data_IF_800151990754
#
_entry.id   IF_800151990754
#
_cell.length_a   1.000
_cell.length_b   1.000
_cell.length_c   1.000
_cell.angle_alpha   90.00
_cell.angle_beta   90.00
_cell.angle_gamma   90.00
#
_symmetry.space_group_name_H-M   'P 1'
#
loop_
_entity.id
_entity.type
_entity.pdbx_description
1 polymer ?
#
# COMPACT_ATOMS: atom_id res chain seq x y z
N UNK A 1 -10.04 11.52 -9.92
CA UNK A 1 -10.89 10.61 -10.68
C UNK A 1 -11.09 9.51 -9.80
N UNK A 2 -11.87 9.10 -10.08
CA UNK A 2 -11.73 7.83 -8.58
C UNK A 2 -12.72 6.41 -9.49
N UNK A 3 -12.68 5.13 -9.48
CA UNK A 3 -12.64 3.86 -10.04
C UNK A 3 -12.74 2.93 -9.09
N UNK A 4 -14.14 1.63 -8.90
CA UNK A 4 -14.26 0.64 -8.17
C UNK A 4 -13.76 -0.56 -8.51
N UNK A 5 -12.69 -0.31 -9.21
CA UNK A 5 -12.03 -1.58 -9.42
C UNK A 5 -10.14 -1.46 -9.21
N UNK A 6 -9.17 -1.98 -8.79
CA UNK A 6 -8.03 -1.88 -8.55
C UNK A 6 -7.19 -1.19 -9.88
N UNK A 7 -6.34 -0.72 -10.42
CA UNK A 7 -5.53 -0.58 -11.34
C UNK A 7 -4.33 -1.38 -10.93
N UNK A 8 -3.54 -1.82 -10.12
CA UNK A 8 -2.68 -2.90 -10.00
C UNK A 8 -3.12 -3.98 -9.68
N UNK A 9 -2.78 -5.46 -10.24
CA UNK A 9 -3.39 -6.82 -9.46
C UNK A 9 -2.18 -6.87 -8.22
N UNK A 10 -2.99 -7.16 -7.01
CA UNK A 10 -2.57 -7.28 -6.25
C UNK A 10 -1.30 -8.36 -6.21
N UNK A 11 -1.81 -9.54 -6.48
CA UNK A 11 -0.69 -10.46 -6.67
C UNK A 11 0.60 -10.07 -7.17
N UNK A 12 0.59 -8.90 -8.45
CA UNK A 12 1.60 -8.77 -8.72
C UNK A 12 2.68 -7.75 -7.88
N UNK A 13 2.08 -6.90 -7.34
CA UNK A 13 2.78 -6.37 -6.05
C UNK A 13 3.15 -6.94 -5.14
N UNK A 14 2.66 -8.39 -4.16
CA UNK A 14 2.73 -9.33 -3.08
C UNK A 14 4.16 -9.98 -3.88
N UNK A 15 3.90 -10.17 -5.57
CA UNK A 15 5.08 -10.96 -6.02
C UNK A 15 6.45 -9.76 -5.80
N UNK A 16 6.19 -8.49 -6.24
CA UNK A 16 7.55 -7.79 -6.38
C UNK A 16 8.06 -7.38 -4.90
N UNK A 17 7.06 -7.10 -3.47
CA UNK A 17 7.32 -7.03 -2.76
C UNK A 17 8.15 -8.21 -1.66
N UNK A 18 7.60 -9.98 -2.27
CA UNK A 18 8.13 -10.96 -1.83
C UNK A 18 9.65 -11.23 -2.20
N UNK A 19 9.76 -10.69 -3.34
CA UNK A 19 11.21 -10.67 -3.99
C UNK A 19 11.88 -10.09 -3.39
N UNK A 20 12.16 -8.69 -3.11
CA UNK A 20 13.03 -7.18 -3.16
C UNK A 20 12.56 -6.90 -1.49
N UNK A 21 11.82 -7.19 -1.19
CA UNK A 21 11.66 -7.25 0.39
C UNK A 21 11.43 -5.18 0.97
N UNK A 22 12.44 -5.41 1.38
CA UNK A 22 12.08 -3.27 2.05
C UNK A 22 13.18 -2.99 0.64
N UNK A 23 13.59 -3.27 -0.69
CA UNK A 23 13.74 -2.64 -1.59
C UNK A 23 12.60 -2.40 -2.50
N UNK A 24 11.45 -3.18 -2.56
CA UNK A 24 10.11 -2.75 -3.19
C UNK A 24 9.81 -1.10 -2.60
N UNK A 25 10.30 -0.98 -1.53
CA UNK A 25 9.69 0.52 -1.18
C UNK A 25 10.74 1.79 -1.26
N UNK A 26 10.04 3.11 -1.25
CA UNK A 26 10.34 4.24 -1.44
C UNK A 26 10.79 4.63 0.00
N UNK A 27 11.92 5.44 0.08
CA UNK A 27 12.19 6.45 1.40
C UNK A 27 11.11 6.34 2.29
N UNK A 28 10.42 7.73 1.46
CA UNK A 28 9.15 7.40 2.07
C UNK A 28 8.11 6.85 2.66
N UNK A 29 8.08 5.54 1.89
CA UNK A 29 7.09 4.51 2.50
C UNK A 29 7.62 3.77 3.69
N UNK A 30 8.99 3.86 3.62
CA UNK A 30 9.75 3.28 4.64
C UNK A 30 9.85 4.23 5.62
N UNK A 31 10.29 5.67 5.90
CA UNK A 31 9.85 6.47 7.03
C UNK A 31 8.17 6.49 7.13
N UNK A 32 7.20 6.32 6.48
CA UNK A 32 6.19 6.36 6.94
C UNK A 32 5.66 4.81 7.85
N UNK A 33 6.00 3.97 7.45
CA UNK A 33 6.41 2.49 8.31
C UNK A 33 6.65 2.85 9.61
N UNK A 34 8.14 3.55 10.53
CA UNK A 34 8.39 3.91 11.31
C UNK A 34 7.82 4.65 12.61
N UNK A 35 7.27 5.62 11.87
CA UNK A 35 5.95 6.85 12.34
C UNK A 35 4.67 5.39 12.53
N UNK A 36 4.32 4.53 12.10
CA UNK A 36 3.26 3.83 12.83
C UNK A 36 3.54 2.86 13.30
N UNK A 37 5.42 2.56 14.02
CA UNK A 37 5.25 1.81 14.80
C UNK A 37 5.44 0.36 14.08
N UNK A 38 5.77 -0.30 12.81
CA UNK A 38 5.38 -0.74 11.79
C UNK A 38 7.47 -1.55 12.04
N UNK A 39 7.44 -2.50 12.44
CA UNK A 39 8.95 -3.14 11.85
C UNK A 39 8.77 -3.29 10.56
N UNK A 40 9.73 -3.87 10.05
CA UNK A 40 9.84 -4.30 8.97
C UNK A 40 9.70 -5.46 8.37
N UNK A 41 9.55 -6.67 9.40
CA UNK A 41 8.68 -7.71 9.00
C UNK A 41 7.14 -7.30 9.38
N UNK A 42 6.62 -6.33 9.82
CA UNK A 42 5.21 -6.23 9.72
C UNK A 42 4.79 -5.37 8.68
N UNK A 43 5.66 -4.93 8.40
CA UNK A 43 5.51 -4.79 6.92
C UNK A 43 4.82 -5.19 6.12
N UNK A 44 6.21 -6.09 5.51
CA UNK A 44 6.21 -7.14 4.48
C UNK A 44 4.82 -8.33 4.99
N UNK A 45 4.67 -8.67 5.86
CA UNK A 45 3.46 -9.17 6.19
C UNK A 45 2.52 -8.86 6.20
N UNK A 46 1.94 -7.16 6.57
CA UNK A 46 0.38 -7.13 6.43
C UNK A 46 0.58 -6.93 4.43
N UNK A 47 1.46 -6.77 3.48
CA UNK A 47 1.18 -7.02 2.22
C UNK A 47 1.04 -7.82 1.80
N UNK A 48 2.21 -8.87 2.72
CA UNK A 48 1.76 -10.92 1.85
C UNK A 48 -0.09 -10.84 2.57
N UNK A 49 -0.77 -10.59 3.76
CA UNK A 49 -1.79 -10.46 3.99
C UNK A 49 -2.60 -10.56 3.49
N UNK A 50 -2.90 -9.02 2.59
CA UNK A 50 -3.61 -8.25 1.64
C UNK A 50 -4.41 -9.01 0.98
N UNK A 51 -5.75 -9.04 0.70
CA UNK A 51 -6.67 -9.55 0.10
C UNK A 51 -7.81 -8.76 -0.95
N UNK A 52 -7.99 -9.04 -1.78
CA UNK A 52 -9.26 -7.88 -3.01
C UNK A 52 -9.98 -7.47 -2.05
N UNK A 53 -10.69 -8.60 -1.42
CA UNK A 53 -11.98 -7.68 -0.21
C UNK A 53 -11.46 -6.53 0.25
N UNK A 54 -9.98 -6.54 1.04
CA UNK A 54 -9.73 -5.27 1.47
C UNK A 54 -9.60 -3.65 0.93
N UNK A 55 -10.03 -4.25 -0.30
CA UNK A 55 -10.00 -2.98 -1.86
C UNK A 55 -11.02 -2.07 -1.28
N UNK A 56 -10.97 -1.02 -1.53
CA UNK A 56 -11.89 0.51 -0.96
C UNK A 56 -12.24 1.12 -2.45
N UNK A 57 -10.88 1.27 -3.47
CA UNK A 57 -10.98 2.07 -4.50
C UNK A 57 -10.10 2.63 -4.91
N UNK A 58 -9.84 2.68 -6.46
CA UNK A 58 -8.58 3.43 -7.17
C UNK A 58 -9.18 4.85 -7.55
N UNK A 59 -7.98 5.53 -7.01
CA UNK A 59 -8.02 6.84 -7.68
C UNK A 59 -6.90 7.65 -8.34
N UNK A 60 -7.16 8.84 -9.02
CA UNK A 60 -5.80 9.83 -9.33
C UNK A 60 -5.94 10.96 -8.67
N UNK A 61 -4.55 11.69 -9.12
CA UNK A 61 -4.79 12.82 -8.63
C UNK A 61 -5.78 14.42 -9.78
N UNK A 62 -5.72 15.15 -9.80
CA UNK A 62 -5.88 16.34 -10.31
C UNK A 62 -4.98 16.73 -11.35
N UNK A 63 -3.25 16.55 -10.28
CA UNK A 63 -1.92 16.65 -11.04
C UNK A 63 -1.68 16.27 -12.13
N UNK A 64 -1.56 14.83 -11.75
CA UNK A 64 -1.27 14.23 -12.56
C UNK A 64 -2.21 12.77 -12.48
N UNK A 65 -2.93 12.13 -13.90
CA UNK A 65 -3.93 11.36 -13.98
C UNK A 65 -2.97 9.70 -14.45
N UNK A 66 -2.07 10.00 -14.42
CA UNK A 66 -1.28 8.61 -14.72
C UNK A 66 -0.95 8.32 -13.84
N UNK A 67 -1.05 8.54 -12.42
CA UNK A 67 -0.40 7.97 -11.47
C UNK A 67 -2.07 7.62 -10.56
N UNK A 68 -2.15 6.29 -10.75
CA UNK A 68 -3.44 5.55 -10.06
C UNK A 68 -2.61 4.80 -8.44
N UNK A 69 -4.02 5.64 -7.45
CA UNK A 69 -3.71 5.04 -5.87
C UNK A 69 -4.76 3.84 -5.78
N UNK A 70 -4.44 2.66 -5.78
CA UNK A 70 -5.57 1.79 -4.95
C UNK A 70 -5.27 1.60 -4.05
N UNK A 71 -6.31 2.02 -2.86
CA UNK A 71 -6.78 2.12 -1.74
C UNK A 71 -6.97 0.78 -1.15
N UNK A 72 -7.04 0.75 -0.05
CA UNK A 72 -7.05 -0.31 0.88
C UNK A 72 -7.09 -0.43 2.51
N UNK A 73 -8.58 -1.45 2.83
CA UNK A 73 -8.34 -1.11 4.38
C UNK A 73 -7.55 -2.68 4.90
N UNK A 74 -6.58 -2.53 5.49
CA UNK A 74 -5.65 -3.41 5.75
C UNK A 74 -5.56 -3.87 7.50
N UNK A 75 -6.14 -4.35 8.22
CA UNK A 75 -6.33 -5.06 9.45
C UNK A 75 -4.73 -5.46 9.83
N UNK A 76 -4.25 -4.61 11.04
CA UNK A 76 -3.05 -5.09 11.62
C UNK A 76 -3.23 -5.89 12.85
N UNK A 77 -2.19 -6.41 13.19
CA UNK A 77 -2.56 -7.81 14.27
C UNK A 77 -2.61 -7.16 15.67
N UNK A 78 -2.05 -5.47 16.05
CA UNK A 78 -2.05 -4.72 16.99
C UNK A 78 -4.15 -4.29 16.70
N UNK A 79 -4.43 -5.16 16.36
CA UNK A 79 -6.02 -4.16 15.87
C UNK A 79 -6.55 -3.46 15.55
N UNK A 80 -5.11 -2.52 14.74
CA UNK A 80 -5.56 -1.02 14.31
C UNK A 80 -6.00 -1.50 13.10
N UNK A 81 -6.64 -0.26 11.59
CA UNK A 81 -6.49 -0.78 10.77
C UNK A 81 -5.99 0.29 9.56
N UNK A 82 -4.91 0.04 8.99
CA UNK A 82 -3.94 0.77 8.02
C UNK A 82 -4.84 1.12 7.03
N UNK A 83 -5.02 2.46 6.43
CA UNK A 83 -4.89 2.76 5.24
C UNK A 83 -4.11 3.13 4.65
N UNK A 84 -3.93 1.87 3.53
CA UNK A 84 -2.80 1.32 2.74
C UNK A 84 -2.94 1.87 1.25
N UNK A 85 -2.52 3.08 0.96
CA UNK A 85 -2.58 3.65 -0.70
C UNK A 85 -1.12 3.17 -1.21
N UNK A 86 -1.48 2.33 -2.55
CA UNK A 86 -0.29 1.94 -3.67
C UNK A 86 -0.29 1.88 -4.63
N UNK A 87 0.51 2.39 -4.70
CA UNK A 87 1.22 2.90 -6.22
C UNK A 87 2.51 2.22 -7.03
N UNK A 88 2.66 1.73 -8.28
CA UNK A 88 3.36 1.42 -8.41
C UNK A 88 4.24 2.26 -9.17
N UNK A 89 5.20 3.02 -8.91
CA UNK A 89 6.16 3.62 -9.50
C UNK A 89 7.76 3.35 -9.70
N UNK A 90 8.17 3.16 -11.04
CA UNK A 90 9.07 2.33 -11.26
C UNK A 90 9.58 0.96 -10.83
N UNK A 91 8.71 0.34 -10.79
CA UNK A 91 8.56 -1.33 -10.05
C UNK A 91 8.82 -1.16 -8.39
N UNK A 92 8.96 -0.13 -7.91
CA UNK A 92 8.92 -0.02 -6.38
C UNK A 92 7.23 0.41 -5.93
N UNK A 93 6.59 -0.33 -4.92
CA UNK A 93 5.70 -0.17 -3.92
C UNK A 93 5.77 1.08 -3.28
N UNK A 94 5.02 2.02 -3.80
CA UNK A 94 4.67 3.59 -2.57
C UNK A 94 3.67 2.71 -1.92
N UNK A 95 3.87 2.76 -0.33
CA UNK A 95 3.00 2.60 0.70
C UNK A 95 3.28 3.68 1.63
N UNK A 96 1.62 4.65 1.49
CA UNK A 96 1.33 5.19 2.37
C UNK A 96 0.27 4.75 3.55
N UNK A 97 0.67 4.76 4.67
CA UNK A 97 -0.19 4.21 5.79
C UNK A 97 -0.55 5.82 6.26
N UNK A 98 -1.91 5.88 6.21
CA UNK A 98 -3.05 6.75 7.12
C UNK A 98 -3.55 6.07 8.61
N UNK A 99 -3.45 6.46 9.86
CA UNK A 99 -4.80 6.02 10.78
C UNK A 99 -5.90 6.82 10.32
N UNK A 100 -7.04 5.79 10.56
CA UNK A 100 -8.83 6.28 9.88
C UNK A 100 -9.22 7.38 10.30
N UNK A 101 -8.39 8.47 11.12
CA UNK A 101 -8.49 9.75 11.36
C UNK A 101 -7.85 10.72 10.72
N UNK A 102 -7.62 11.01 9.16
CA UNK A 102 -7.62 12.21 9.18
C UNK A 102 -9.25 13.00 7.81
#
# INVERSE_FOLDING_TARGET
MEKHKPHYRLGDIQMIVARDGLLAFTATALFNRLVMGLSDTGLLNAIAGMKPAMFQKSMTTYRNHTIWQDVYHVPLPDGRVAYVKLTLQDGAVVIQFKNQED
#
